data_IF_791182051349
#
_entry.id   IF_791182051349
#
_cell.length_a   1.000
_cell.length_b   1.000
_cell.length_c   1.000
_cell.angle_alpha   90.00
_cell.angle_beta   90.00
_cell.angle_gamma   90.00
#
_symmetry.space_group_name_H-M   'P 1'
#
loop_
_entity.id
_entity.type
_entity.pdbx_description
1 polymer ?
#
# COMPACT_ATOMS: atom_id res chain seq x y z
N UNK A 1 -6.71 6.27 -18.76
CA UNK A 1 -5.71 6.17 -17.33
C UNK A 1 -6.29 6.48 -16.15
N UNK A 2 -6.94 6.28 -15.77
CA UNK A 2 -7.69 6.57 -14.38
C UNK A 2 -7.38 7.38 -13.03
N UNK A 3 -6.71 8.38 -12.84
CA UNK A 3 -6.26 8.74 -12.06
C UNK A 3 -6.95 8.39 -10.66
N UNK A 4 -6.23 7.81 -9.71
CA UNK A 4 -6.48 7.19 -8.03
C UNK A 4 -7.05 8.65 -7.28
N UNK A 5 -7.81 9.09 -6.67
CA UNK A 5 -7.88 9.72 -5.76
C UNK A 5 -6.56 9.76 -4.70
N UNK A 6 -6.82 11.78 -4.59
CA UNK A 6 -5.14 11.68 -3.18
C UNK A 6 -5.51 11.66 -2.52
N UNK A 7 -4.66 10.38 -2.13
CA UNK A 7 -4.58 10.36 -0.30
C UNK A 7 -4.27 8.96 -0.29
N UNK A 8 -5.14 7.67 -0.85
CA UNK A 8 -4.98 6.31 -0.91
C UNK A 8 -4.44 5.78 -2.55
N UNK A 9 -3.78 4.89 -2.08
CA UNK A 9 -3.40 4.72 -3.66
C UNK A 9 -2.31 2.93 -3.93
N UNK A 10 -2.18 2.59 -5.40
CA UNK A 10 -0.73 1.83 -5.51
C UNK A 10 -0.44 3.08 -7.08
N UNK A 11 0.97 3.28 -7.16
CA UNK A 11 0.76 3.70 -8.14
C UNK A 11 2.39 3.01 -8.68
N UNK A 12 2.83 2.96 -10.09
CA UNK A 12 3.50 2.04 -10.45
C UNK A 12 4.22 2.64 -11.74
N UNK A 13 5.96 3.08 -11.37
CA UNK A 13 6.61 3.74 -12.13
C UNK A 13 7.76 2.94 -12.52
N UNK A 14 8.32 2.21 -13.85
CA UNK A 14 9.33 1.57 -14.18
C UNK A 14 9.19 0.13 -13.24
N UNK A 15 10.06 -0.10 -12.62
CA UNK A 15 10.45 -1.19 -11.17
C UNK A 15 10.25 -0.94 -9.69
N UNK A 16 9.75 0.38 -9.98
CA UNK A 16 8.95 0.69 -8.43
C UNK A 16 7.44 0.89 -8.16
N UNK A 17 6.95 0.59 -7.01
CA UNK A 17 5.79 0.62 -6.82
C UNK A 17 5.98 1.24 -5.35
N UNK A 18 5.10 2.25 -5.69
CA UNK A 18 4.56 3.16 -3.86
C UNK A 18 3.12 2.85 -3.73
N UNK A 19 3.15 2.41 -2.71
CA UNK A 19 1.50 2.36 -2.15
C UNK A 19 1.65 3.50 -0.69
N UNK A 20 0.25 4.44 -1.21
CA UNK A 20 0.44 5.68 -0.15
C UNK A 20 -1.31 5.31 0.68
N UNK A 21 -1.01 5.05 1.77
CA UNK A 21 -2.12 5.21 2.96
C UNK A 21 -2.38 6.27 3.56
N UNK A 22 -3.49 6.92 3.59
CA UNK A 22 -3.82 8.44 4.61
C UNK A 22 -3.36 7.79 5.91
N UNK A 23 -3.00 8.84 6.53
CA UNK A 23 -2.78 9.27 8.11
C UNK A 23 -4.10 8.55 8.44
N UNK A 24 -5.31 9.10 8.60
CA UNK A 24 -6.53 8.86 9.04
C UNK A 24 -7.21 6.90 8.90
N UNK A 25 -6.31 6.20 8.24
CA UNK A 25 -6.68 4.75 8.01
C UNK A 25 -5.44 4.20 9.03
N UNK A 26 -4.53 4.79 9.18
CA UNK A 26 -3.13 4.41 9.99
C UNK A 26 -3.07 4.94 11.80
N UNK A 27 -3.51 5.95 11.86
CA UNK A 27 -3.85 6.74 13.17
C UNK A 27 -4.05 6.11 14.55
N UNK A 28 -5.25 5.56 14.26
CA UNK A 28 -6.07 4.73 14.89
C UNK A 28 -5.75 3.21 15.45
N UNK A 29 -5.58 3.04 14.58
CA UNK A 29 -5.50 1.13 14.23
C UNK A 29 -4.37 0.83 15.17
N UNK A 30 -4.76 -0.30 15.87
CA UNK A 30 -4.51 -1.27 16.91
C UNK A 30 -3.68 -2.64 15.97
N UNK A 31 -3.70 -2.50 14.51
CA UNK A 31 -3.07 -3.68 13.73
C UNK A 31 -1.31 -3.36 14.00
N UNK A 32 -0.36 -4.09 13.56
CA UNK A 32 0.96 -4.23 14.05
C UNK A 32 1.57 -4.33 12.36
N UNK A 33 0.76 -5.24 11.96
CA UNK A 33 1.51 -5.82 10.73
C UNK A 33 -0.03 -6.71 9.96
N UNK A 34 -0.31 -6.18 8.42
CA UNK A 34 -1.02 -7.03 7.86
C UNK A 34 -0.34 -7.65 6.36
N UNK A 35 -1.19 -8.77 6.34
CA UNK A 35 -0.79 -9.78 5.01
C UNK A 35 -1.38 -8.93 3.94
N UNK A 36 -0.40 -9.00 2.58
CA UNK A 36 -0.65 -8.18 1.31
C UNK A 36 -0.37 -9.08 0.72
N UNK A 37 -0.79 -8.92 -0.43
CA UNK A 37 -0.64 -9.73 -1.94
C UNK A 37 -0.45 -8.49 -2.97
N UNK A 38 0.24 -8.19 -3.53
CA UNK A 38 0.63 -7.71 -5.20
C UNK A 38 -0.03 -8.31 -6.47
N UNK A 39 -1.28 -8.01 -6.93
CA UNK A 39 -1.45 -8.52 -7.94
C UNK A 39 -1.56 -7.69 -9.19
N UNK A 40 -1.49 -8.22 -10.60
CA UNK A 40 -1.57 -7.49 -11.89
C UNK A 40 -2.62 -8.32 -12.72
N UNK A 41 -3.47 -7.63 -13.00
CA UNK A 41 -3.98 -8.07 -14.19
C UNK A 41 -3.70 -7.83 -15.53
N UNK A 42 -3.52 -8.45 -16.96
CA UNK A 42 -3.30 -8.66 -17.78
C UNK A 42 -4.45 -7.74 -18.72
N UNK A 43 -3.43 -7.60 -19.89
CA UNK A 43 -4.57 -7.26 -20.80
C UNK A 43 -5.57 -8.33 -21.61
N UNK A 44 -5.52 -9.47 -21.30
CA UNK A 44 -5.90 -10.41 -21.52
C UNK A 44 -7.10 -11.12 -20.36
N UNK A 45 -7.47 -9.84 -19.16
CA UNK A 45 -7.97 -10.19 -17.84
C UNK A 45 -7.76 -11.73 -17.33
N UNK A 46 -6.08 -12.01 -17.12
CA UNK A 46 -5.63 -13.05 -16.50
C UNK A 46 -4.82 -12.00 -15.18
N UNK A 47 -5.05 -12.67 -14.07
CA UNK A 47 -4.49 -12.14 -12.85
C UNK A 47 -2.94 -12.90 -12.45
N UNK A 48 -2.00 -12.53 -11.90
CA UNK A 48 -0.41 -12.43 -11.88
C UNK A 48 -0.70 -11.85 -10.58
N UNK A 49 0.03 -12.89 -9.66
CA UNK A 49 0.96 -12.61 -8.18
C UNK A 49 1.99 -11.98 -8.16
N UNK A 50 2.23 -10.43 -8.45
CA UNK A 50 3.76 -9.95 -8.55
C UNK A 50 4.80 -10.29 -7.43
N UNK A 51 4.14 -10.26 -6.14
CA UNK A 51 5.01 -10.06 -4.81
C UNK A 51 3.76 -10.32 -3.97
N UNK A 52 3.80 -11.24 -2.82
CA UNK A 52 3.19 -11.15 -1.36
C UNK A 52 4.16 -11.22 -0.22
N UNK A 53 3.49 -10.52 0.94
CA UNK A 53 4.18 -10.52 2.33
C UNK A 53 3.32 -9.83 3.49
N UNK A 54 4.34 -9.39 4.03
CA UNK A 54 3.63 -9.08 5.31
C UNK A 54 3.88 -7.30 5.84
N UNK A 55 2.78 -6.15 5.22
CA UNK A 55 3.53 -4.61 6.03
C UNK A 55 3.68 -5.17 7.53
N UNK A 56 4.46 -4.14 7.74
CA UNK A 56 4.60 -3.76 9.42
C UNK A 56 3.82 -2.37 9.40
N UNK A 57 3.06 -1.44 10.20
CA UNK A 57 2.89 -0.26 11.07
C UNK A 57 3.72 -0.33 12.41
N UNK A 58 4.83 0.79 11.82
CA UNK A 58 5.67 1.11 13.00
C UNK A 58 4.60 2.90 13.47
N UNK A 59 4.11 2.66 14.63
CA UNK A 59 3.69 4.18 14.98
C UNK A 59 5.01 4.85 15.51
N UNK A 60 5.28 5.63 14.83
CA UNK A 60 6.46 6.70 15.52
C UNK A 60 5.69 7.38 16.32
N UNK A 61 5.87 7.50 17.65
CA UNK A 61 5.39 8.09 18.71
C UNK A 61 6.53 9.12 18.94
N UNK A 62 7.51 9.10 18.33
CA UNK A 62 8.76 10.47 18.73
C UNK A 62 8.28 11.72 19.21
N UNK A 63 7.78 12.11 20.60
CA UNK A 63 7.22 13.28 21.38
C UNK A 63 8.52 14.09 20.82
N UNK A 64 8.20 15.42 19.90
CA UNK A 64 9.18 16.58 19.57
C UNK A 64 9.09 16.77 21.18
N UNK A 65 10.23 17.09 21.52
CA UNK A 65 10.64 17.88 23.22
C UNK A 65 10.47 19.30 22.56
#
# INVERSE_FOLDING_TARGET
>A
MRSLPVGCGIAAEGNRVQITVSHDKTDAVAWQSAAYDLQMTDGTGRVKTLCSGRVRLTHDITRQV
#
